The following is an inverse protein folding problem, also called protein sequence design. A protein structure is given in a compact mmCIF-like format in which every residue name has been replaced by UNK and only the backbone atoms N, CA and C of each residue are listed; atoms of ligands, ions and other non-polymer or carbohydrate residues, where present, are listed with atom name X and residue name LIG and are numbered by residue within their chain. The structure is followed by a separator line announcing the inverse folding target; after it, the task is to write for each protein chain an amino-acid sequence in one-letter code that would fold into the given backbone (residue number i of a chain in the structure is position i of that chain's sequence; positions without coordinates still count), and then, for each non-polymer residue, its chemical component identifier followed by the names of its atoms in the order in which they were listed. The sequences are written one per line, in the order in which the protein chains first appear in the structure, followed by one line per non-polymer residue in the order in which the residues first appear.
data_IF_179478085598
#
_entry.id   IF_179478085598
#
_cell.length_a   1.000
_cell.length_b   1.000
_cell.length_c   1.000
_cell.angle_alpha   90.00
_cell.angle_beta   90.00
_cell.angle_gamma   90.00
#
_symmetry.space_group_name_H-M   'P 1'
#
loop_
_entity.id
_entity.type
_entity.pdbx_description
1 polymer ?
#
# COMPACT_ATOMS: atom_id res chain seq x y z
N UNK A 1 -8.90 65.99 83.61
CA UNK A 1 -8.92 63.98 82.99
C UNK A 1 -9.07 64.32 81.59
N UNK A 2 -7.98 63.69 80.95
CA UNK A 2 -7.94 62.33 80.44
C UNK A 2 -8.85 62.53 79.05
N UNK A 3 -8.08 62.06 78.43
CA UNK A 3 -8.76 61.26 76.46
C UNK A 3 -9.16 60.14 76.32
N UNK A 4 -10.30 60.07 75.34
CA UNK A 4 -9.76 59.32 74.57
C UNK A 4 -9.86 59.72 72.80
N UNK A 5 -8.72 59.74 72.02
CA UNK A 5 -8.98 59.08 70.79
C UNK A 5 -9.59 58.56 70.03
N UNK A 6 -10.70 58.64 68.67
CA UNK A 6 -11.26 57.36 68.15
C UNK A 6 -10.64 57.60 66.77
N UNK A 7 -10.09 56.83 65.75
CA UNK A 7 -9.58 57.28 64.73
C UNK A 7 -10.63 56.43 64.03
N UNK A 8 -11.13 56.83 62.62
CA UNK A 8 -12.13 56.78 62.01
C UNK A 8 -11.18 56.58 60.55
N UNK A 9 -11.10 55.23 60.43
CA UNK A 9 -10.83 53.99 59.42
C UNK A 9 -11.81 54.64 57.77
N UNK A 10 -11.14 55.82 56.74
CA UNK A 10 -11.90 55.55 55.30
C UNK A 10 -11.49 54.33 54.50
N UNK A 11 -12.79 53.48 54.77
CA UNK A 11 -12.28 52.14 53.38
C UNK A 11 -12.79 53.05 51.97
N UNK A 12 -11.95 52.63 51.12
CA UNK A 12 -11.65 52.90 49.84
C UNK A 12 -12.36 52.11 49.12
N UNK A 13 -13.50 52.37 48.60
CA UNK A 13 -14.11 51.30 47.69
C UNK A 13 -13.93 51.32 46.40
N UNK A 14 -13.23 50.25 46.09
CA UNK A 14 -12.51 49.88 44.50
C UNK A 14 -13.44 49.64 43.74
N UNK A 15 -13.91 50.63 42.88
CA UNK A 15 -15.38 49.99 41.71
C UNK A 15 -14.66 48.56 40.67
N UNK A 16 -14.68 47.54 40.84
CA UNK A 16 -14.60 46.18 39.95
C UNK A 16 -15.48 46.76 38.99
N UNK A 17 -14.96 47.61 37.93
CA UNK A 17 -15.44 47.84 36.02
C UNK A 17 -14.64 46.27 35.86
N UNK A 18 -14.86 45.55 35.77
CA UNK A 18 -14.97 44.21 35.32
C UNK A 18 -15.94 43.98 34.54
N UNK A 19 -16.01 45.06 33.08
CA UNK A 19 -17.08 44.63 32.19
C UNK A 19 -17.05 43.35 31.09
N UNK A 20 -18.27 42.62 31.33
CA UNK A 20 -17.74 41.51 30.14
C UNK A 20 -17.94 41.93 28.94
N UNK A 21 -16.87 41.79 28.08
CA UNK A 21 -16.73 42.58 27.15
C UNK A 21 -17.61 41.39 26.31
N UNK A 22 -18.31 41.56 25.58
CA UNK A 22 -19.72 41.50 24.56
C UNK A 22 -18.93 40.64 23.77
N UNK A 23 -19.37 39.29 23.58
CA UNK A 23 -18.47 38.11 22.43
C UNK A 23 -19.32 39.07 21.30
N UNK A 24 -17.91 39.18 20.69
CA UNK A 24 -17.77 39.87 19.29
C UNK A 24 -18.94 39.35 18.35
N UNK A 25 -19.55 40.11 17.43
CA UNK A 25 -20.51 39.62 16.74
C UNK A 25 -19.52 38.49 15.85
N UNK A 26 -19.79 37.61 15.22
CA UNK A 26 -19.17 37.00 14.58
C UNK A 26 -19.63 37.35 12.89
N UNK A 27 -18.31 37.68 12.55
CA UNK A 27 -18.61 38.72 11.09
C UNK A 27 -18.73 37.01 9.79
N UNK A 28 -19.51 36.91 9.19
CA UNK A 28 -19.57 36.02 8.14
C UNK A 28 -18.11 36.29 7.03
N UNK A 29 -17.47 34.95 7.15
CA UNK A 29 -16.01 35.59 6.11
C UNK A 29 -16.66 34.87 4.88
N UNK A 30 -17.57 35.04 4.04
CA UNK A 30 -18.26 35.38 3.11
C UNK A 30 -18.54 34.16 2.36
N UNK A 31 -18.36 33.79 1.25
CA UNK A 31 -19.04 32.35 0.42
C UNK A 31 -17.53 31.76 0.30
N UNK A 32 -18.31 30.11 1.26
CA UNK A 32 -17.51 29.09 1.12
C UNK A 32 -17.15 28.88 0.30
N UNK A 33 -15.98 29.05 -0.48
CA UNK A 33 -15.14 28.31 -1.41
C UNK A 33 -15.16 27.07 -2.13
N UNK A 34 -15.91 26.84 -3.53
CA UNK A 34 -16.18 25.71 -4.16
C UNK A 34 -15.39 24.38 -3.98
N UNK A 35 -15.69 23.55 -2.99
CA UNK A 35 -14.72 22.34 -3.42
C UNK A 35 -14.83 21.93 -5.07
N UNK A 36 -13.41 21.57 -5.56
CA UNK A 36 -14.10 20.54 -6.30
C UNK A 36 -14.07 19.26 -5.81
N UNK A 37 -15.52 18.52 -5.95
CA UNK A 37 -15.47 17.14 -6.02
C UNK A 37 -14.04 16.35 -6.27
N UNK A 38 -13.43 15.49 -5.21
CA UNK A 38 -12.32 14.28 -5.69
C UNK A 38 -13.18 13.74 -6.11
N UNK A 39 -12.50 13.00 -7.25
CA UNK A 39 -12.82 11.54 -7.83
C UNK A 39 -12.78 10.39 -7.02
N UNK A 40 -14.27 9.88 -7.18
CA UNK A 40 -14.20 8.86 -5.94
C UNK A 40 -13.97 7.50 -7.02
N UNK A 41 -13.57 6.18 -5.65
CA UNK A 41 -13.27 5.07 -6.02
C UNK A 41 -14.62 4.58 -6.91
N UNK A 42 -14.16 3.62 -7.87
CA UNK A 42 -14.95 2.72 -9.04
C UNK A 42 -14.40 1.42 -8.51
N UNK A 43 -15.09 0.37 -8.39
CA UNK A 43 -14.63 -0.80 -8.09
C UNK A 43 -14.80 -1.34 -9.09
N UNK A 44 -14.18 -2.14 -9.61
CA UNK A 44 -14.29 -3.38 -10.93
C UNK A 44 -15.05 -4.51 -10.48
N UNK A 45 -15.42 -4.78 -9.52
CA UNK A 45 -15.76 -6.00 -9.34
C UNK A 45 -16.64 -5.82 -8.02
N UNK A 46 -18.02 -6.60 -7.97
CA UNK A 46 -18.48 -6.82 -6.48
C UNK A 46 -17.38 -7.49 -5.70
N UNK A 47 -17.36 -7.09 -4.35
CA UNK A 47 -16.23 -7.47 -3.24
C UNK A 47 -16.24 -9.26 -3.39
N UNK A 48 -15.34 -9.71 -3.09
CA UNK A 48 -15.30 -11.40 -3.35
C UNK A 48 -15.00 -11.72 -1.53
N UNK A 49 -15.45 -12.28 -1.07
CA UNK A 49 -15.19 -12.75 0.28
C UNK A 49 -13.91 -12.89 0.39
N UNK A 50 -13.14 -12.24 1.69
CA UNK A 50 -11.64 -13.20 1.89
C UNK A 50 -11.62 -14.52 2.40
N UNK A 51 -10.89 -15.35 1.66
CA UNK A 51 -9.96 -16.21 2.41
C UNK A 51 -8.39 -15.62 2.68
N UNK A 52 -8.04 -16.89 3.67
CA UNK A 52 -6.70 -16.31 4.49
C UNK A 52 -5.76 -16.58 3.56
N UNK A 53 -4.71 -15.30 3.45
CA UNK A 53 -3.84 -14.57 3.48
C UNK A 53 -2.24 -15.63 3.11
N UNK A 54 -1.42 -15.42 2.70
CA UNK A 54 -0.15 -15.85 2.24
C UNK A 54 1.02 -14.69 2.41
N UNK A 55 2.33 -14.61 2.21
CA UNK A 55 3.06 -13.13 2.23
C UNK A 55 3.10 -13.14 0.80
N UNK A 56 3.30 -11.26 0.92
CA UNK A 56 3.38 -10.54 -0.71
C UNK A 56 5.04 -11.28 -0.91
N UNK A 57 4.93 -11.34 -2.15
CA UNK A 57 6.74 -11.15 -2.88
C UNK A 57 6.68 -9.68 -4.08
N UNK A 58 7.27 -8.96 -4.29
CA UNK A 58 8.53 -7.54 -4.20
C UNK A 58 8.10 -8.33 -6.31
N UNK A 59 7.73 -7.64 -7.17
CA UNK A 59 8.24 -7.42 -8.45
C UNK A 59 9.08 -6.44 -9.22
N UNK A 60 10.22 -6.78 -9.62
CA UNK A 60 11.68 -6.38 -10.36
C UNK A 60 11.03 -5.49 -11.22
N UNK A 61 12.07 -4.89 -11.72
CA UNK A 61 11.90 -4.21 -13.57
C UNK A 61 11.89 -5.21 -14.68
N UNK A 62 10.72 -5.16 -14.99
CA UNK A 62 10.76 -6.05 -16.62
C UNK A 62 11.03 -5.57 -17.69
N UNK A 63 11.19 -6.55 -18.62
CA UNK A 63 11.63 -5.77 -20.21
C UNK A 63 10.04 -5.61 -20.83
N UNK A 64 10.50 -4.52 -21.83
CA UNK A 64 8.98 -4.24 -22.52
C UNK A 64 8.15 -5.52 -23.17
N UNK A 65 6.87 -4.96 -22.83
CA UNK A 65 5.94 -6.10 -22.98
C UNK A 65 5.95 -6.75 -24.54
N UNK A 66 5.59 -8.01 -24.63
CA UNK A 66 5.72 -8.11 -26.12
C UNK A 66 4.15 -8.52 -26.33
N UNK A 67 3.52 -8.21 -27.43
CA UNK A 67 2.23 -8.55 -27.67
C UNK A 67 1.78 -9.54 -27.44
N UNK A 68 0.39 -10.43 -26.93
CA UNK A 68 0.49 -11.93 -26.86
C UNK A 68 -0.16 -12.26 -28.24
N UNK A 69 0.20 -13.25 -28.45
CA UNK A 69 0.73 -14.46 -29.56
C UNK A 69 -0.93 -14.65 -30.07
N UNK A 70 -1.07 -14.72 -31.37
CA UNK A 70 -1.80 -15.20 -32.20
C UNK A 70 -3.79 -14.76 -31.74
N UNK A 71 -3.79 -13.55 -30.95
CA UNK A 71 -5.08 -12.95 -30.70
C UNK A 71 -4.90 -11.48 -31.97
N UNK A 72 -6.05 -11.50 -32.68
CA UNK A 72 -5.96 -10.30 -33.32
C UNK A 72 -7.88 -9.55 -32.71
N UNK A 73 -7.35 -8.32 -32.43
CA UNK A 73 -8.77 -8.04 -31.78
C UNK A 73 -9.67 -7.10 -32.73
N UNK A 74 -10.62 -7.66 -32.64
CA UNK A 74 -12.40 -7.33 -33.83
C UNK A 74 -11.92 -6.04 -34.10
N UNK A 75 -12.71 -5.81 -35.19
CA UNK A 75 -12.56 -3.62 -35.56
C UNK A 75 -13.88 -3.63 -34.47
N UNK A 76 -14.32 -4.04 -33.70
CA UNK A 76 -15.65 -3.42 -32.27
C UNK A 76 -14.42 -3.18 -31.05
N UNK A 77 -13.22 -3.54 -31.06
CA UNK A 77 -12.92 -3.27 -29.83
C UNK A 77 -12.52 -4.33 -28.83
N UNK A 78 -12.10 -3.67 -27.92
CA UNK A 78 -11.61 -4.52 -26.21
C UNK A 78 -13.08 -5.20 -25.99
N UNK A 79 -14.35 -3.93 -26.27
CA UNK A 79 -15.64 -4.88 -25.61
C UNK A 79 -16.09 -5.95 -26.12
N UNK A 80 -15.61 -6.51 -27.44
CA UNK A 80 -15.60 -7.90 -27.78
C UNK A 80 -14.94 -8.42 -28.04
N UNK A 81 -14.20 -8.75 -27.11
CA UNK A 81 -12.91 -9.67 -26.32
C UNK A 81 -13.53 -10.11 -25.15
N UNK A 82 -12.90 -11.27 -24.92
CA UNK A 82 -13.45 -12.12 -23.87
C UNK A 82 -12.26 -12.55 -23.13
N UNK A 83 -12.05 -11.84 -21.70
CA UNK A 83 -10.72 -12.08 -20.46
C UNK A 83 -10.45 -13.33 -20.76
N UNK A 84 -11.26 -14.51 -20.65
CA UNK A 84 -10.48 -16.02 -20.76
C UNK A 84 -9.92 -16.30 -22.43
N UNK A 85 -10.57 -15.61 -23.35
CA UNK A 85 -9.76 -15.89 -24.57
C UNK A 85 -8.21 -15.02 -24.65
N UNK A 86 -8.20 -14.49 -23.86
CA UNK A 86 -7.05 -13.20 -24.01
C UNK A 86 -5.69 -13.91 -23.12
N UNK A 87 -6.59 -14.47 -21.58
CA UNK A 87 -5.42 -14.79 -20.40
C UNK A 87 -5.44 -16.72 -21.35
N UNK A 88 -6.34 -17.79 -22.00
CA UNK A 88 -5.55 -18.55 -22.59
C UNK A 88 -4.43 -18.32 -23.59
N UNK A 89 -4.61 -17.46 -24.37
CA UNK A 89 -3.80 -16.99 -25.47
C UNK A 89 -2.44 -16.66 -24.81
N UNK A 90 -2.15 -16.08 -23.92
CA UNK A 90 -0.93 -15.36 -22.51
C UNK A 90 0.41 -16.07 -22.68
N UNK A 91 0.87 -16.51 -23.19
CA UNK A 91 2.78 -17.28 -22.65
C UNK A 91 2.63 -16.81 -21.29
N UNK A 92 2.44 -15.76 -20.51
CA UNK A 92 3.10 -15.31 -19.36
C UNK A 92 2.23 -15.64 -18.29
N UNK A 93 1.12 -16.65 -18.45
CA UNK A 93 0.81 -17.12 -17.22
C UNK A 93 0.94 -18.33 -16.44
N UNK A 94 1.01 -17.96 -15.03
CA UNK A 94 1.43 -19.31 -14.56
C UNK A 94 0.32 -20.58 -14.39
N UNK A 95 1.22 -21.64 -13.61
CA UNK A 95 0.46 -22.97 -14.11
C UNK A 95 -1.10 -22.88 -12.98
N UNK A 96 -1.18 -22.56 -12.12
CA UNK A 96 -1.79 -22.22 -11.24
C UNK A 96 -3.26 -21.41 -11.79
N UNK A 97 -2.88 -20.19 -12.69
CA UNK A 97 -4.10 -19.31 -13.96
C UNK A 97 -4.31 -20.27 -14.75
N UNK A 98 -3.48 -20.98 -15.38
CA UNK A 98 -3.97 -22.11 -16.41
C UNK A 98 -4.84 -23.15 -16.18
N UNK A 99 -4.75 -23.54 -14.63
CA UNK A 99 -5.66 -24.39 -13.84
C UNK A 99 -7.03 -23.93 -13.58
N UNK A 100 -6.91 -22.84 -13.02
CA UNK A 100 -8.31 -21.89 -13.28
C UNK A 100 -8.85 -21.39 -14.48
N UNK A 101 -7.93 -21.46 -15.23
CA UNK A 101 -8.74 -21.14 -16.74
C UNK A 101 -9.59 -22.76 -17.49
N UNK A 102 -8.98 -23.92 -17.52
CA UNK A 102 -9.75 -25.46 -17.25
C UNK A 102 -11.00 -25.56 -16.38
N UNK A 103 -10.91 -24.84 -15.42
CA UNK A 103 -11.78 -25.25 -14.31
C UNK A 103 -11.15 -26.46 -13.11
N UNK A 104 -10.15 -26.50 -13.50
CA UNK A 104 -9.27 -27.48 -13.04
C UNK A 104 -9.04 -27.50 -11.32
N UNK A 105 -9.37 -26.61 -10.77
CA UNK A 105 -9.30 -26.03 -8.73
C UNK A 105 -10.80 -25.68 -9.03
N UNK A 106 -10.97 -25.97 -7.08
CA UNK A 106 -12.12 -25.68 -6.33
C UNK A 106 -12.17 -24.18 -6.26
N UNK A 107 -13.16 -23.48 -6.14
CA UNK A 107 -13.07 -21.79 -6.22
C UNK A 107 -12.59 -20.95 -6.81
N UNK A 108 -11.85 -21.87 -8.40
CA UNK A 108 -11.46 -21.11 -9.42
C UNK A 108 -12.28 -20.17 -10.03
N UNK A 109 -11.80 -18.73 -10.63
CA UNK A 109 -12.84 -18.09 -11.50
C UNK A 109 -11.94 -17.18 -12.19
N UNK A 110 -12.41 -16.66 -13.53
CA UNK A 110 -11.78 -15.73 -14.14
C UNK A 110 -13.04 -14.44 -13.97
N UNK A 111 -12.45 -13.67 -13.62
CA UNK A 111 -13.11 -12.37 -13.33
C UNK A 111 -13.76 -11.96 -14.78
N UNK A 112 -15.00 -11.30 -14.96
CA UNK A 112 -15.27 -10.48 -16.47
C UNK A 112 -14.39 -9.48 -16.73
N UNK A 113 -14.21 -9.51 -18.09
CA UNK A 113 -13.43 -8.11 -18.62
C UNK A 113 -14.15 -6.56 -17.93
N UNK A 114 -13.05 -6.09 -17.53
CA UNK A 114 -13.92 -4.18 -16.96
C UNK A 114 -12.72 -3.71 -18.54
N UNK A 115 -13.75 -2.85 -18.97
CA UNK A 115 -12.78 -1.62 -19.47
C UNK A 115 -12.58 0.06 -18.99
N UNK A 116 -11.16 0.15 -18.96
CA UNK A 116 -10.76 1.56 -18.27
C UNK A 116 -9.92 2.14 -19.09
N UNK A 117 -10.00 3.32 -19.40
CA UNK A 117 -9.17 4.39 -19.91
C UNK A 117 -8.26 5.07 -18.50
N UNK A 118 -6.68 3.66 -18.30
CA UNK A 118 -5.73 3.92 -17.29
C UNK A 118 -4.83 4.64 -17.93
N UNK A 119 -4.56 5.12 -19.20
CA UNK A 119 -3.45 5.48 -20.27
C UNK A 119 -3.48 7.15 -19.91
N UNK A 120 -5.14 7.29 -20.30
CA UNK A 120 -5.43 8.81 -20.57
C UNK A 120 -5.68 8.87 -22.13
N UNK A 121 -5.59 7.91 -22.53
CA UNK A 121 -5.40 8.13 -24.61
C UNK A 121 -6.67 8.53 -24.99
N UNK A 122 -7.73 8.20 -24.27
CA UNK A 122 -9.37 8.04 -24.83
C UNK A 122 -9.71 5.98 -24.94
N UNK A 123 -8.60 5.46 -25.26
CA UNK A 123 -8.98 3.74 -25.28
C UNK A 123 -8.70 3.38 -24.14
N UNK A 124 -10.00 2.23 -23.92
CA UNK A 124 -9.77 1.73 -22.55
C UNK A 124 -8.63 0.18 -22.63
N UNK A 125 -7.84 0.35 -21.43
CA UNK A 125 -7.36 -0.78 -21.03
C UNK A 125 -8.35 -2.34 -20.51
N UNK A 126 -8.14 -3.52 -20.92
CA UNK A 126 -8.76 -4.57 -20.78
C UNK A 126 -8.35 -4.94 -19.22
N UNK A 127 -9.56 -5.08 -18.57
CA UNK A 127 -8.47 -5.41 -16.88
C UNK A 127 -9.20 -6.51 -16.72
N UNK A 128 -8.74 -7.39 -16.14
CA UNK A 128 -9.61 -8.98 -15.56
C UNK A 128 -8.51 -9.60 -14.49
N UNK A 129 -9.15 -10.62 -13.86
CA UNK A 129 -8.75 -11.59 -12.33
C UNK A 129 -8.45 -12.69 -12.85
N UNK A 130 -7.89 -13.39 -12.32
CA UNK A 130 -7.90 -14.95 -12.35
C UNK A 130 -7.72 -15.18 -10.74
N UNK A 131 -8.62 -15.77 -10.34
CA UNK A 131 -8.49 -16.00 -8.46
C UNK A 131 -8.40 -17.79 -8.95
N UNK A 132 -7.54 -17.85 -8.11
CA UNK A 132 -6.84 -19.55 -7.98
C UNK A 132 -7.24 -20.22 -6.59
N UNK A 133 -8.43 -19.70 -6.58
CA UNK A 133 -9.51 -21.01 -4.85
C UNK A 133 -8.62 -20.10 -3.65
N UNK A 134 -8.22 -20.97 -2.64
CA UNK A 134 -7.76 -20.13 -1.65
C UNK A 134 -6.34 -19.22 -1.02
N UNK A 135 -5.89 -19.48 -2.45
CA UNK A 135 -3.99 -18.69 -3.00
C UNK A 135 -4.24 -17.35 -3.09
N UNK A 136 -5.04 -17.14 -3.51
CA UNK A 136 -5.03 -15.54 -3.78
C UNK A 136 -5.70 -15.30 -5.34
N UNK A 137 -5.08 -14.59 -6.24
CA UNK A 137 -5.11 -14.22 -7.50
C UNK A 137 -4.57 -13.84 -8.36
N UNK A 138 -4.45 -13.43 -9.76
CA UNK A 138 -3.52 -12.54 -10.37
C UNK A 138 -4.52 -11.39 -10.91
N UNK A 139 -4.13 -10.24 -10.85
CA UNK A 139 -4.74 -9.12 -11.45
C UNK A 139 -4.07 -9.10 -12.91
N UNK A 140 -4.59 -8.95 -13.92
CA UNK A 140 -4.34 -8.30 -15.25
C UNK A 140 -4.29 -7.47 -16.09
N UNK A 141 -4.10 -6.82 -16.90
CA UNK A 141 -4.48 -5.45 -17.73
C UNK A 141 -3.49 -5.49 -18.93
N UNK A 142 -4.10 -5.41 -20.07
CA UNK A 142 -3.54 -5.22 -21.13
C UNK A 142 -4.09 -3.97 -21.98
N UNK A 143 -3.27 -3.84 -22.95
CA UNK A 143 -3.73 -2.20 -23.30
C UNK A 143 -4.07 -2.84 -25.15
N UNK A 144 -4.62 -2.21 -25.91
CA UNK A 144 -4.87 -2.66 -27.83
C UNK A 144 -3.64 -1.47 -27.84
N UNK A 145 -3.20 -1.84 -28.67
CA UNK A 145 -1.94 -1.29 -29.71
C UNK A 145 -2.31 -1.86 -30.83
N UNK A 146 -2.49 -0.90 -32.17
CA UNK A 146 -2.06 -1.37 -33.79
C UNK A 146 -3.26 -2.89 -33.84
N UNK A 147 -4.34 -2.97 -33.04
CA UNK A 147 -5.01 -4.55 -33.11
C UNK A 147 -4.54 -5.67 -32.61
N UNK A 148 -3.61 -5.65 -31.69
CA UNK A 148 -2.58 -6.48 -30.94
C UNK A 148 -2.62 -6.01 -29.23
N UNK A 149 -2.54 -7.14 -28.46
CA UNK A 149 -2.69 -7.23 -27.53
C UNK A 149 -1.37 -7.13 -26.68
N UNK A 150 -1.28 -5.78 -25.58
CA UNK A 150 0.20 -6.21 -24.86
C UNK A 150 -0.18 -6.22 -23.46
N UNK A 151 0.66 -7.07 -22.62
CA UNK A 151 0.35 -7.21 -21.29
C UNK A 151 1.53 -6.17 -20.41
N UNK A 152 0.31 -4.90 -19.73
CA UNK A 152 0.99 -3.84 -19.08
C UNK A 152 0.88 -4.01 -17.54
N UNK A 153 -0.04 -5.06 -16.62
CA UNK A 153 0.15 -5.24 -15.53
C UNK A 153 -0.22 -6.76 -15.56
N UNK A 154 0.95 -7.74 -14.50
CA UNK A 154 0.41 -9.00 -14.18
C UNK A 154 0.82 -8.89 -12.79
N UNK A 155 0.11 -8.62 -11.60
CA UNK A 155 0.12 -8.42 -10.20
C UNK A 155 -0.53 -9.92 -9.27
N UNK A 156 0.38 -10.77 -8.78
CA UNK A 156 -0.14 -11.20 -8.24
C UNK A 156 -0.63 -10.52 -7.03
N UNK A 157 -2.13 -11.24 -6.27
CA UNK A 157 -2.74 -10.59 -5.17
C UNK A 157 -3.44 -11.56 -4.06
N UNK A 158 -3.01 -11.38 -2.83
CA UNK A 158 -3.49 -12.05 -1.76
C UNK A 158 -5.31 -11.85 -2.12
N UNK A 159 -5.22 -13.56 -1.17
CA UNK A 159 -6.63 -14.09 -0.87
C UNK A 159 -7.50 -12.93 -0.48
N UNK A 160 -8.71 -12.35 -1.13
CA UNK A 160 -9.92 -11.47 -0.88
C UNK A 160 -9.66 -10.43 -1.06
N UNK A 161 -8.41 -9.65 -2.03
CA UNK A 161 -8.41 -8.48 -3.15
C UNK A 161 -9.68 -8.11 -3.22
N UNK A 162 -9.26 -6.74 -3.81
CA UNK A 162 -10.30 -5.92 -4.63
C UNK A 162 -9.60 -5.25 -5.29
N UNK A 163 -10.33 -4.84 -6.13
CA UNK A 163 -9.56 -3.44 -7.29
C UNK A 163 -10.49 -2.96 -7.82
N UNK A 164 -10.28 -1.38 -7.99
CA UNK A 164 -11.04 -0.34 -8.22
C UNK A 164 -10.15 0.69 -9.17
N UNK A 165 -10.81 1.69 -9.64
CA UNK A 165 -9.81 2.91 -10.50
C UNK A 165 -10.16 4.18 -9.67
N UNK A 166 -9.41 5.24 -9.82
CA UNK A 166 -9.68 6.65 -8.89
C UNK A 166 -9.21 7.41 -10.32
N UNK A 167 -10.41 7.33 -11.26
CA UNK A 167 -9.35 8.20 -12.44
C UNK A 167 -8.56 7.39 -13.41
N UNK A 168 -7.31 7.74 -13.75
CA UNK A 168 -6.49 6.89 -14.89
C UNK A 168 -5.60 5.80 -13.18
N UNK A 169 -5.68 5.80 -12.61
CA UNK A 169 -5.11 4.86 -11.23
C UNK A 169 -5.90 3.81 -11.38
N UNK A 170 -5.41 2.42 -11.39
CA UNK A 170 -5.55 1.29 -10.96
C UNK A 170 -4.90 0.97 -9.38
N UNK A 171 -6.09 0.65 -8.75
CA UNK A 171 -6.08 0.72 -7.47
C UNK A 171 -6.03 -0.94 -6.90
N UNK A 172 -5.66 -1.63 -6.40
CA UNK A 172 -5.30 -3.00 -5.50
C UNK A 172 -5.22 -2.59 -4.31
N UNK A 173 -6.63 -3.22 -3.26
CA UNK A 173 -6.43 -3.79 -1.81
C UNK A 173 -6.59 -4.68 -1.76
N UNK A 174 -4.95 -5.03 -0.87
CA UNK A 174 -5.42 -6.44 -0.38
C UNK A 174 -5.39 -6.72 1.25
N UNK A 175 -6.29 -7.33 1.88
CA UNK A 175 -6.24 -7.45 3.13
C UNK A 175 -5.07 -8.38 3.84
N UNK A 176 -4.62 -7.82 4.95
CA UNK A 176 -3.96 -8.63 6.11
C UNK A 176 -4.09 -10.15 6.25
N UNK A 177 -5.69 -10.44 6.01
CA UNK A 177 -7.05 -11.33 6.08
C UNK A 177 -8.21 -11.53 6.58
N UNK A 178 -8.73 -12.63 6.99
CA UNK A 178 -10.04 -12.92 6.18
C UNK A 178 -11.06 -11.60 6.91
N UNK A 179 -10.69 -10.92 8.16
CA UNK A 179 -11.79 -10.04 8.69
C UNK A 179 -10.84 -9.18 9.69
N UNK A 180 -9.29 -8.96 8.88
CA UNK A 180 -8.93 -7.92 9.07
C UNK A 180 -9.42 -6.68 8.56
N UNK A 181 -9.03 -5.69 9.75
CA UNK A 181 -9.49 -4.28 9.48
C UNK A 181 -8.28 -3.37 9.26
N UNK A 182 -6.52 -4.30 9.15
CA UNK A 182 -5.42 -3.91 8.19
C UNK A 182 -5.52 -4.38 6.74
N UNK A 183 -4.93 -3.72 5.84
CA UNK A 183 -4.39 -4.34 4.75
C UNK A 183 -3.39 -3.18 4.14
N UNK A 184 -2.76 -3.90 2.77
CA UNK A 184 -1.93 -3.12 1.93
C UNK A 184 -3.23 -2.19 0.58
N UNK A 185 -3.07 -1.16 0.76
CA UNK A 185 -3.65 -0.48 -0.73
C UNK A 185 -2.25 -0.24 -1.65
N UNK A 186 -2.38 -0.31 -2.83
CA UNK A 186 -1.42 -0.55 -3.75
C UNK A 186 -2.11 0.50 -5.14
N UNK A 187 -1.27 2.01 -5.59
CA UNK A 187 -1.80 2.33 -6.63
C UNK A 187 -1.01 1.86 -7.36
N UNK A 188 -1.17 1.96 -9.09
CA UNK A 188 -0.46 2.30 -9.88
C UNK A 188 -0.94 2.80 -11.25
N UNK A 189 -0.02 3.39 -11.54
CA UNK A 189 0.06 4.79 -12.47
C UNK A 189 0.46 4.05 -14.07
N UNK A 190 -0.21 4.82 -15.04
CA UNK A 190 0.16 4.88 -16.33
C UNK A 190 1.74 5.53 -16.51
N UNK A 191 2.98 4.69 -16.97
CA UNK A 191 4.20 4.81 -17.18
C UNK A 191 5.00 4.47 -17.96
N UNK A 192 5.24 5.31 -18.89
CA UNK A 192 6.34 4.77 -20.35
C UNK A 192 5.50 3.33 -21.39
N UNK A 193 4.25 2.93 -21.36
CA UNK A 193 3.48 2.25 -21.87
C UNK A 193 3.26 0.68 -20.88
N UNK A 194 2.90 1.34 -19.70
CA UNK A 194 2.80 0.16 -18.28
C UNK A 194 2.31 0.51 -17.21
N UNK A 195 1.69 0.02 -16.46
CA UNK A 195 1.08 0.18 -15.36
C UNK A 195 2.36 -0.33 -14.47
N UNK A 196 2.95 1.12 -13.50
CA UNK A 196 4.28 0.82 -12.57
C UNK A 196 3.43 1.77 -11.01
N UNK A 197 3.58 0.29 -10.13
CA UNK A 197 3.57 0.89 -8.79
C UNK A 197 4.07 2.29 -8.65
N UNK A 198 3.14 3.23 -7.61
CA UNK A 198 3.35 4.74 -7.58
C UNK A 198 3.30 4.70 -5.74
N UNK A 199 2.16 4.09 -5.46
CA UNK A 199 2.36 4.19 -3.90
C UNK A 199 2.16 2.78 -3.24
N UNK A 200 2.03 3.04 -2.19
CA UNK A 200 1.92 1.80 -1.29
C UNK A 200 1.72 2.17 0.40
N UNK A 201 0.78 2.16 0.68
CA UNK A 201 -0.13 2.15 1.71
C UNK A 201 -0.94 0.82 2.86
N UNK A 202 0.07 1.15 3.70
CA UNK A 202 -1.05 0.04 4.78
C UNK A 202 -1.77 0.64 5.41
N UNK A 203 -2.92 0.32 5.41
CA UNK A 203 -3.87 0.75 6.38
C UNK A 203 -3.62 -0.30 7.74
N UNK A 204 -3.74 0.79 8.83
CA UNK A 204 -4.15 -0.11 10.25
C UNK A 204 -5.31 0.97 10.50
N UNK A 205 -6.58 0.39 11.03
CA UNK A 205 -7.34 1.22 11.58
C UNK A 205 -6.96 1.23 13.42
N UNK A 206 -6.13 2.73 13.72
CA UNK A 206 -5.56 2.30 14.81
C UNK A 206 -6.32 2.09 15.87
N UNK A 207 -5.97 2.09 17.13
CA UNK A 207 -6.53 2.03 18.11
C UNK A 207 -7.68 1.50 18.09
N UNK A 208 -8.60 0.67 19.04
CA UNK A 208 -9.84 0.08 18.99
C UNK A 208 -10.18 1.32 19.58
N UNK A 209 -11.61 1.75 19.03
CA UNK A 209 -12.33 3.29 19.33
C UNK A 209 -12.64 3.10 20.93
N UNK A 210 -11.44 3.90 22.14
CA UNK A 210 -11.74 3.52 23.63
C UNK A 210 -10.74 3.95 24.05
N UNK A 211 -9.44 3.98 23.55
CA UNK A 211 -8.26 4.45 24.17
C UNK A 211 -8.39 6.31 24.43
N UNK A 212 -8.88 6.17 25.54
CA UNK A 212 -9.21 7.71 25.98
C UNK A 212 -8.07 7.76 26.99
N UNK A 213 -7.12 8.25 26.28
CA UNK A 213 -5.80 8.95 26.69
C UNK A 213 -6.31 10.05 27.39
N UNK A 214 -6.54 10.91 28.38
CA UNK A 214 -6.39 12.03 29.48
C UNK A 214 -4.90 11.70 29.45
N UNK A 215 -3.88 12.36 29.16
CA UNK A 215 -2.66 12.51 29.57
C UNK A 215 -2.97 13.09 31.31
N UNK A 216 -2.94 12.16 32.16
CA UNK A 216 -3.36 12.44 33.46
C UNK A 216 -1.50 13.91 33.76
N UNK A 217 -2.08 14.93 34.48
CA UNK A 217 -1.00 15.95 34.12
C UNK A 217 0.36 15.55 35.10
N UNK A 218 1.37 14.53 34.28
CA UNK A 218 2.38 14.06 35.41
C UNK A 218 2.41 15.06 36.82
N UNK A 219 2.55 14.54 37.49
CA UNK A 219 3.26 15.27 38.62
C UNK A 219 4.64 15.68 38.22
N UNK A 220 5.19 16.71 38.30
CA UNK A 220 6.10 17.51 38.26
C UNK A 220 7.30 16.69 39.25
N UNK A 221 7.81 15.70 38.91
CA UNK A 221 9.12 15.50 39.33
C UNK A 221 10.48 16.15 39.30
N UNK A 222 10.45 17.01 40.35
CA UNK A 222 12.14 17.85 40.20
C UNK A 222 13.12 17.29 40.01
N UNK A 223 13.39 16.81 38.69
CA UNK A 223 15.13 16.44 38.87
C UNK A 223 15.89 17.45 39.30
N UNK A 224 16.58 17.36 40.49
CA UNK A 224 17.56 17.73 40.75
C UNK A 224 18.79 17.67 40.48
N UNK A 225 19.58 18.37 40.01
CA UNK A 225 20.81 17.87 38.87
C UNK A 225 21.82 17.39 40.05
N UNK A 226 22.24 15.91 39.99
CA UNK A 226 23.08 15.33 40.43
C UNK A 226 24.56 15.00 39.66
N UNK A 227 25.83 15.31 40.20
CA UNK A 227 26.70 15.51 39.56
C UNK A 227 27.68 14.10 38.68
N UNK A 228 28.33 15.00 37.98
CA UNK A 228 29.71 14.17 36.88
C UNK A 228 30.38 13.66 37.39
N UNK A 229 31.48 12.61 36.83
CA UNK A 229 31.79 11.24 37.19
C UNK A 229 33.06 11.54 37.43
N UNK A 230 33.64 10.48 38.25
CA UNK A 230 35.52 10.24 38.63
C UNK A 230 35.74 8.94 38.29
N UNK A 231 36.67 8.31 37.46
CA UNK A 231 37.25 7.29 36.88
C UNK A 231 38.62 6.78 38.19
N UNK A 232 38.79 5.98 38.65
CA UNK A 232 39.86 5.11 37.93
C UNK A 232 40.50 3.56 38.68
N UNK A 233 41.28 3.07 38.55
CA UNK A 233 42.09 2.22 37.42
C UNK A 233 42.48 0.70 38.26
N UNK A 234 42.88 -0.01 36.89
CA UNK A 234 43.73 -1.01 36.13
C UNK A 234 44.20 -2.12 37.15
N UNK A 235 44.15 -3.52 36.98
CA UNK A 235 44.68 -3.96 36.20
C UNK A 235 44.87 -5.75 35.96
N UNK A 236 46.09 -6.39 35.73
CA UNK A 236 46.27 -7.38 34.36
C UNK A 236 46.13 -8.99 34.61
N UNK A 237 46.02 -9.79 33.63
CA UNK A 237 46.84 -10.84 33.39
C UNK A 237 46.37 -11.40 32.29
N UNK A 238 47.21 -10.83 30.96
CA UNK A 238 48.04 -12.00 29.65
C UNK A 238 47.54 -13.51 29.13
N UNK A 239 47.51 -13.08 27.83
CA UNK A 239 48.04 -13.88 26.68
C UNK A 239 47.28 -15.27 26.84
N UNK A 240 47.41 -16.11 25.21
CA UNK A 240 47.77 -15.78 23.75
C UNK A 240 47.12 -16.09 22.80
N UNK A 241 47.55 -15.63 21.75
CA UNK A 241 46.86 -16.13 20.13
C UNK A 241 47.38 -17.41 19.91
N UNK A 242 47.74 -17.42 18.44
CA UNK A 242 46.44 -18.37 17.65
C UNK A 242 46.98 -19.52 17.28
N UNK A 243 45.44 -20.38 16.40
CA UNK A 243 46.28 -21.33 15.36
C UNK A 243 44.80 -21.80 14.27
N UNK A 244 45.59 -20.58 13.22
CA UNK A 244 44.80 -21.60 11.93
C UNK A 244 43.87 -22.88 11.47
N UNK A 245 42.85 -22.44 10.75
CA UNK A 245 42.25 -23.71 10.69
C UNK A 245 41.03 -23.34 9.25
N UNK A 246 41.47 -22.78 8.40
CA UNK A 246 40.29 -22.89 7.26
C UNK A 246 40.07 -24.31 6.55
N UNK A 247 38.79 -24.74 6.30
CA UNK A 247 38.98 -25.91 4.91
C UNK A 247 38.12 -25.04 3.92
N UNK A 248 38.38 -25.03 2.43
CA UNK A 248 38.17 -25.15 1.99
C UNK A 248 37.09 -26.20 1.52
N UNK A 249 35.83 -25.68 0.12
CA UNK A 249 35.21 -26.18 -0.12
C UNK A 249 35.35 -26.79 -1.36
N UNK A 250 36.00 -28.11 -1.85
CA UNK A 250 36.20 -28.43 -3.39
C UNK A 250 35.04 -28.44 -3.96
N UNK A 251 35.70 -27.38 -5.26
CA UNK A 251 34.16 -27.83 -6.52
C UNK A 251 35.03 -28.46 -7.97
N UNK A 252 34.41 -30.10 -7.99
CA UNK A 252 34.66 -30.60 -9.06
C UNK A 252 33.77 -29.86 -10.48
N UNK A 253 35.08 -29.47 -11.23
CA UNK A 253 34.79 -29.07 -12.48
C UNK A 253 33.99 -30.58 -12.89
N UNK A 254 32.82 -30.17 -14.57
CA UNK A 254 32.14 -30.90 -14.82
C UNK A 254 32.91 -30.73 -16.10
N UNK A 255 33.29 -32.24 -17.49
CA UNK A 255 33.79 -31.67 -18.35
C UNK A 255 32.78 -30.96 -19.52
N UNK A 256 33.28 -30.50 -20.24
CA UNK A 256 32.28 -29.65 -21.66
C UNK A 256 32.47 -31.05 -22.55
N UNK A 257 31.84 -31.41 -23.50
CA UNK A 257 32.11 -32.45 -25.06
C UNK A 257 32.63 -31.26 -25.67
N UNK A 258 33.40 -31.19 -26.63
CA UNK A 258 33.46 -30.80 -27.76
C UNK A 258 32.87 -31.11 -28.79
N UNK A 259 32.53 -29.96 -30.38
CA UNK A 259 31.83 -31.22 -31.15
C UNK A 259 32.83 -31.66 -32.08
N UNK A 260 33.22 -32.80 -32.49
CA UNK A 260 33.97 -32.88 -33.66
C UNK A 260 33.41 -32.34 -34.72
N UNK A 261 34.98 -32.00 -35.60
CA UNK A 261 34.31 -31.37 -37.05
C UNK A 261 34.04 -32.98 -37.98
N UNK A 262 32.70 -32.85 -38.92
CA UNK A 262 32.90 -33.88 -40.01
C UNK A 262 33.61 -33.47 -41.23
N UNK A 263 34.49 -34.15 -41.83
CA UNK A 263 34.90 -34.22 -43.08
C UNK A 263 33.59 -34.30 -44.02
#
# INVERSE_FOLDING_TARGET
MRTPRWTALALAAIPLLGGCAGAGALHDAGPARSLTPRPSQVPLWPAVQPAAAPSPEASGSLPPPSPVPGLTVPAGGLGAVEARTVLAADPALQPEERKALTGGCAGCQVQPAQLRDLSGDGEPELITAVLTGTDGGYLHVYQLREGRLFPVLAQRAQPGFSAGTVGPDLLLHEPDGPQSKTGTDTTYHWQDGRLVRTDRRITGSGLPDGATYCPAPMASVSVEPSVAPTAAPAAPSAAAAPATGHPEPLVSAVPVPQPRPTR
#
